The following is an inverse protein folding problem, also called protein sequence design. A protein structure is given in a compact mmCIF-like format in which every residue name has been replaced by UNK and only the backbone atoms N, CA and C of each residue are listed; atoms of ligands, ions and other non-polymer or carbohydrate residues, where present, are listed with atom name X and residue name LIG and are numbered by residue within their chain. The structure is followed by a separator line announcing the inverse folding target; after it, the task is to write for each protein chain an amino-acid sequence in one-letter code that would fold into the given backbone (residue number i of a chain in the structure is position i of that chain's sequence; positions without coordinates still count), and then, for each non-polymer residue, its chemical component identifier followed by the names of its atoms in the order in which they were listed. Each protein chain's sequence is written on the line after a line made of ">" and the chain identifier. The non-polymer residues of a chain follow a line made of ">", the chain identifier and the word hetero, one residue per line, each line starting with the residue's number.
data_IF_681002855345
#
_entry.id   IF_681002855345
#
_cell.length_a   1.000
_cell.length_b   1.000
_cell.length_c   1.000
_cell.angle_alpha   90.00
_cell.angle_beta   90.00
_cell.angle_gamma   90.00
#
_symmetry.space_group_name_H-M   'P 1'
#
loop_
_entity.id
_entity.type
_entity.pdbx_description
1 polymer ?
#
# COMPACT_ATOMS: atom_id res chain seq x y z
N UNK A 1 -58.47 65.95 30.36
CA UNK A 1 -57.03 66.94 29.99
C UNK A 1 -56.03 66.00 29.06
N UNK A 2 -55.21 66.86 27.93
CA UNK A 2 -55.11 66.59 27.08
C UNK A 2 -54.40 65.24 26.87
N UNK A 3 -54.38 64.47 25.46
CA UNK A 3 -53.51 64.48 24.25
C UNK A 3 -52.33 64.88 24.14
N UNK A 4 -51.24 64.62 23.96
CA UNK A 4 -50.88 64.39 22.26
C UNK A 4 -49.82 63.43 22.21
N UNK A 5 -49.34 62.49 21.44
CA UNK A 5 -48.42 62.28 20.09
C UNK A 5 -47.39 62.81 19.80
N UNK A 6 -46.37 61.28 19.19
CA UNK A 6 -45.25 61.08 18.20
C UNK A 6 -44.25 62.31 17.87
N UNK A 7 -42.86 62.41 17.84
CA UNK A 7 -42.10 62.64 17.12
C UNK A 7 -41.23 61.53 16.51
N UNK A 8 -40.50 61.62 15.15
CA UNK A 8 -40.01 61.30 14.51
C UNK A 8 -39.43 62.14 13.57
N UNK A 9 -38.22 62.60 13.75
CA UNK A 9 -37.48 62.39 11.78
C UNK A 9 -35.81 62.61 12.68
N UNK A 10 -35.04 61.61 11.61
CA UNK A 10 -35.07 61.51 9.97
C UNK A 10 -33.38 62.40 9.48
N UNK A 11 -32.11 61.51 9.47
CA UNK A 11 -31.39 62.25 8.79
C UNK A 11 -30.75 60.97 7.77
N UNK A 12 -30.70 60.66 6.33
CA UNK A 12 -29.83 60.69 5.00
C UNK A 12 -28.24 61.12 5.27
N UNK A 13 -27.28 60.55 4.96
CA UNK A 13 -26.54 61.07 4.19
C UNK A 13 -25.84 59.63 3.31
N UNK A 14 -25.79 59.65 2.29
CA UNK A 14 -24.79 59.22 1.03
C UNK A 14 -24.29 59.64 0.62
N UNK A 15 -22.63 59.56 0.61
CA UNK A 15 -22.08 59.64 -0.82
C UNK A 15 -20.31 59.48 -0.42
N UNK A 16 -19.63 58.66 -0.61
CA UNK A 16 -19.52 58.70 -2.51
C UNK A 16 -18.23 57.70 -2.78
N UNK A 17 -17.68 56.70 -3.59
CA UNK A 17 -16.52 56.37 -3.86
C UNK A 17 -15.57 56.36 -3.79
N UNK A 18 -14.05 55.66 -4.13
CA UNK A 18 -13.19 55.82 -4.87
C UNK A 18 -12.26 54.85 -4.35
N UNK A 19 -11.56 53.69 -5.37
CA UNK A 19 -10.73 52.85 -5.50
C UNK A 19 -9.38 53.88 -5.63
N UNK A 20 -8.23 52.81 -4.60
CA UNK A 20 -6.89 53.26 -5.22
C UNK A 20 -5.52 51.93 -4.52
N UNK A 21 -5.17 51.48 -5.10
CA UNK A 21 -4.31 50.51 -4.85
C UNK A 21 -3.00 50.84 -3.99
N UNK A 22 -1.82 50.10 -3.63
CA UNK A 22 -0.64 50.87 -3.37
C UNK A 22 0.66 49.51 -3.58
N UNK A 23 1.21 50.15 -4.61
CA UNK A 23 2.67 49.17 -4.98
C UNK A 23 3.56 49.28 -3.94
N UNK A 24 4.85 48.62 -3.67
CA UNK A 24 5.92 49.16 -3.40
C UNK A 24 6.77 47.66 -3.29
N UNK A 25 7.51 47.55 -4.68
CA UNK A 25 9.27 47.50 -4.23
C UNK A 25 10.18 47.45 -3.80
N UNK A 26 11.00 46.66 -4.55
CA UNK A 26 12.43 45.49 -4.08
C UNK A 26 13.55 46.20 -4.83
N UNK A 27 14.23 46.89 -3.65
CA UNK A 27 15.54 46.62 -5.20
C UNK A 27 16.39 45.90 -5.38
N UNK A 28 17.40 46.52 -6.64
CA UNK A 28 18.06 45.07 -7.33
C UNK A 28 19.66 45.08 -6.68
N UNK A 29 20.04 43.76 -7.21
CA UNK A 29 21.62 43.62 -7.11
C UNK A 29 22.00 43.43 -8.72
N UNK A 30 23.13 44.07 -9.13
CA UNK A 30 23.93 43.71 -10.42
C UNK A 30 25.18 42.71 -10.13
N UNK A 31 25.25 41.47 -11.00
CA UNK A 31 26.70 41.16 -10.85
C UNK A 31 26.72 41.12 -12.50
N UNK A 32 27.80 41.86 -13.18
CA UNK A 32 28.62 41.73 -14.44
C UNK A 32 29.01 40.86 -15.07
N UNK A 33 29.53 40.56 -16.54
CA UNK A 33 29.71 40.32 -17.57
C UNK A 33 31.30 39.25 -17.49
N UNK A 34 31.71 38.49 -17.98
CA UNK A 34 32.62 38.49 -18.89
C UNK A 34 33.18 37.29 -19.57
N UNK A 35 33.30 37.48 -20.94
CA UNK A 35 33.93 36.89 -22.15
C UNK A 35 35.24 36.15 -22.01
N UNK A 36 35.82 35.46 -22.95
CA UNK A 36 36.13 35.51 -24.11
C UNK A 36 35.73 34.44 -25.29
N UNK A 37 36.08 34.72 -26.70
CA UNK A 37 36.35 33.70 -27.47
C UNK A 37 37.15 32.49 -27.97
N UNK A 38 37.18 31.70 -28.56
CA UNK A 38 38.92 31.18 -29.84
C UNK A 38 38.63 29.53 -29.86
N UNK A 39 37.80 29.20 -30.88
CA UNK A 39 37.49 27.69 -31.36
C UNK A 39 38.93 26.84 -31.79
N UNK A 40 38.44 25.67 -31.75
CA UNK A 40 38.82 25.02 -33.28
C UNK A 40 38.70 23.38 -32.93
N UNK A 41 38.11 22.95 -33.98
CA UNK A 41 37.83 21.50 -34.74
C UNK A 41 37.42 20.08 -33.71
N UNK A 42 36.81 19.38 -34.96
CA UNK A 42 36.07 18.24 -35.08
C UNK A 42 37.59 17.12 -34.51
N UNK A 43 37.13 16.28 -34.35
CA UNK A 43 37.81 14.82 -34.21
C UNK A 43 37.08 13.42 -33.92
N UNK A 44 36.82 12.83 -34.56
CA UNK A 44 36.18 11.23 -34.68
C UNK A 44 36.78 10.77 -33.41
N UNK A 45 35.77 10.21 -32.61
CA UNK A 45 36.07 9.41 -31.46
C UNK A 45 36.13 7.80 -31.73
N UNK A 46 37.60 7.40 -32.44
CA UNK A 46 37.83 6.16 -33.10
C UNK A 46 38.16 5.29 -31.76
N UNK A 47 37.31 3.88 -32.09
CA UNK A 47 37.24 2.96 -31.06
C UNK A 47 38.45 1.87 -31.36
N UNK A 48 39.67 1.68 -30.49
CA UNK A 48 40.58 0.46 -30.95
C UNK A 48 39.55 -0.64 -30.97
N UNK A 49 39.84 -1.41 -31.99
CA UNK A 49 39.29 -2.94 -31.89
C UNK A 49 40.89 -3.53 -31.46
N UNK A 50 41.08 -4.83 -30.90
CA UNK A 50 41.89 -5.85 -30.77
C UNK A 50 42.85 -5.99 -30.54
N UNK A 51 43.25 -7.12 -29.81
CA UNK A 51 44.37 -8.14 -29.68
C UNK A 51 43.49 -9.34 -29.51
N UNK A 52 44.04 -10.37 -30.56
CA UNK A 52 43.88 -11.42 -30.27
C UNK A 52 45.41 -11.97 -30.02
N UNK A 53 45.47 -13.20 -29.52
CA UNK A 53 46.55 -13.71 -29.11
C UNK A 53 46.59 -15.27 -28.18
N UNK A 54 45.66 -16.09 -29.01
CA UNK A 54 45.66 -17.40 -28.05
C UNK A 54 47.31 -18.08 -28.19
N UNK A 55 47.65 -19.21 -27.30
CA UNK A 55 48.28 -20.46 -27.17
C UNK A 55 48.31 -21.29 -26.32
N UNK A 56 48.05 -22.65 -27.07
CA UNK A 56 47.28 -23.32 -25.89
C UNK A 56 48.15 -24.30 -24.55
N UNK A 57 47.73 -25.30 -23.95
CA UNK A 57 47.70 -26.75 -23.38
C UNK A 57 48.67 -26.70 -22.48
N UNK A 58 48.88 -26.82 -20.82
CA UNK A 58 48.88 -28.34 -20.78
C UNK A 58 47.88 -28.72 -19.53
N UNK A 59 47.74 -30.04 -18.97
CA UNK A 59 46.46 -30.91 -18.72
C UNK A 59 46.99 -31.40 -17.60
N UNK A 60 46.29 -31.39 -16.72
CA UNK A 60 46.10 -32.43 -15.55
C UNK A 60 45.38 -31.73 -14.07
N UNK A 61 44.31 -32.31 -13.48
CA UNK A 61 43.58 -33.64 -13.33
C UNK A 61 43.05 -33.52 -12.35
N UNK A 62 41.57 -34.51 -12.52
CA UNK A 62 40.67 -35.62 -10.95
C UNK A 62 39.56 -34.27 -10.73
N UNK A 63 38.50 -34.52 -12.18
CA UNK A 63 37.63 -34.49 -10.74
C UNK A 63 36.43 -34.32 -12.42
N UNK A 64 36.35 -35.28 -12.75
CA UNK A 64 34.97 -35.47 -14.25
C UNK A 64 34.65 -36.83 -14.22
N UNK A 65 33.94 -37.48 -13.48
CA UNK A 65 33.29 -38.71 -13.40
C UNK A 65 32.12 -38.50 -12.30
N UNK A 66 31.02 -37.64 -12.49
CA UNK A 66 29.78 -37.75 -11.90
C UNK A 66 28.61 -37.15 -12.34
N UNK A 67 28.65 -36.33 -13.85
CA UNK A 67 27.64 -35.65 -14.41
C UNK A 67 27.31 -36.63 -15.94
N UNK A 68 27.37 -38.07 -15.89
CA UNK A 68 27.43 -38.62 -17.32
C UNK A 68 26.16 -39.85 -17.07
N UNK A 69 25.42 -40.09 -16.16
CA UNK A 69 24.75 -41.52 -15.03
C UNK A 69 22.99 -40.70 -15.04
N UNK A 70 22.70 -39.07 -15.05
CA UNK A 70 21.33 -39.23 -14.70
C UNK A 70 20.71 -38.70 -16.35
N UNK A 71 21.72 -38.32 -17.31
CA UNK A 71 20.87 -38.10 -18.58
C UNK A 71 20.42 -38.98 -19.84
N UNK A 72 20.61 -40.12 -19.05
CA UNK A 72 20.78 -41.46 -20.46
C UNK A 72 19.00 -42.16 -19.95
N UNK A 73 18.65 -42.16 -18.82
CA UNK A 73 17.07 -42.17 -18.28
C UNK A 73 16.15 -41.15 -18.45
N UNK A 74 16.51 -40.21 -19.41
CA UNK A 74 15.09 -39.28 -19.45
C UNK A 74 14.66 -39.53 -20.94
N UNK A 75 15.72 -39.83 -21.92
CA UNK A 75 15.51 -40.25 -23.22
C UNK A 75 14.78 -41.33 -23.65
N UNK A 76 14.95 -42.67 -23.10
CA UNK A 76 13.96 -43.82 -23.46
C UNK A 76 12.83 -43.99 -22.88
N UNK A 77 12.70 -43.10 -21.80
CA UNK A 77 10.98 -42.70 -21.33
C UNK A 77 9.94 -42.26 -22.42
N UNK A 78 10.95 -41.31 -23.14
CA UNK A 78 10.18 -40.30 -23.83
C UNK A 78 9.99 -41.38 -25.68
N UNK A 79 10.69 -42.73 -25.63
CA UNK A 79 10.49 -42.92 -27.28
C UNK A 79 8.77 -44.36 -26.81
N UNK A 80 8.36 -45.05 -26.01
CA UNK A 80 7.50 -45.64 -25.91
C UNK A 80 6.39 -45.25 -25.67
N UNK A 81 5.96 -44.52 -25.83
CA UNK A 81 4.75 -43.68 -25.15
C UNK A 81 3.71 -43.50 -26.49
N UNK A 82 4.83 -43.55 -28.17
CA UNK A 82 3.89 -43.34 -29.42
C UNK A 82 3.88 -44.44 -30.04
N UNK A 83 3.79 -45.64 -29.56
CA UNK A 83 3.15 -47.25 -30.80
C UNK A 83 2.15 -48.04 -30.28
N UNK A 84 1.18 -48.01 -29.83
CA UNK A 84 0.40 -49.20 -29.47
C UNK A 84 -0.98 -47.63 -29.38
N UNK A 85 -2.54 -48.21 -29.65
CA UNK A 85 -2.94 -48.82 -30.81
C UNK A 85 -4.67 -48.47 -31.47
N UNK A 86 -4.60 -48.64 -32.70
CA UNK A 86 -5.94 -48.66 -33.34
C UNK A 86 -6.98 -49.76 -32.78
N UNK A 87 -8.11 -49.19 -32.15
CA UNK A 87 -9.14 -50.22 -32.30
C UNK A 87 -10.56 -50.07 -30.97
N UNK A 88 -11.69 -49.77 -31.74
CA UNK A 88 -13.11 -49.85 -30.69
C UNK A 88 -13.04 -48.92 -29.89
N UNK A 89 -14.37 -48.10 -30.05
CA UNK A 89 -14.90 -46.86 -29.57
C UNK A 89 -15.64 -47.27 -28.42
N UNK A 90 -15.26 -46.34 -27.28
CA UNK A 90 -16.77 -45.93 -26.59
C UNK A 90 -16.89 -44.56 -26.19
N UNK A 91 -17.96 -43.82 -26.32
CA UNK A 91 -18.43 -42.32 -25.57
C UNK A 91 -18.15 -42.11 -24.33
N UNK A 92 -16.72 -41.32 -23.89
CA UNK A 92 -16.66 -40.53 -22.33
C UNK A 92 -15.97 -39.82 -22.30
N UNK A 93 -16.56 -38.29 -22.47
CA UNK A 93 -16.40 -36.80 -22.20
C UNK A 93 -15.51 -36.63 -20.94
N UNK A 94 -14.16 -36.65 -21.21
CA UNK A 94 -13.78 -36.51 -19.00
C UNK A 94 -13.51 -34.68 -19.56
N UNK A 95 -15.15 -34.18 -19.11
CA UNK A 95 -14.93 -32.72 -18.35
C UNK A 95 -13.89 -32.32 -17.83
N UNK A 96 -12.36 -32.34 -17.74
CA UNK A 96 -11.24 -32.04 -16.59
C UNK A 96 -9.96 -30.86 -17.12
N UNK A 97 -9.84 -30.72 -18.54
CA UNK A 97 -8.99 -29.68 -18.52
C UNK A 97 -9.28 -28.30 -18.94
N UNK A 98 -10.22 -27.28 -18.30
CA UNK A 98 -10.37 -26.01 -18.68
C UNK A 98 -9.13 -25.65 -19.06
N UNK A 99 -8.96 -24.98 -20.27
CA UNK A 99 -7.93 -23.93 -20.19
C UNK A 99 -7.26 -22.78 -19.73
N UNK A 100 -6.49 -22.73 -19.45
CA UNK A 100 -6.02 -21.35 -18.62
C UNK A 100 -6.92 -20.09 -18.62
N UNK A 101 -8.10 -19.56 -17.50
CA UNK A 101 -9.14 -18.41 -18.05
C UNK A 101 -7.65 -17.50 -18.44
N UNK A 102 -8.10 -16.69 -19.09
CA UNK A 102 -7.88 -15.39 -20.09
C UNK A 102 -7.51 -14.37 -18.99
N UNK A 103 -6.01 -13.36 -18.40
CA UNK A 103 -6.09 -12.32 -18.22
C UNK A 103 -7.27 -11.55 -17.57
N UNK A 104 -7.90 -10.85 -18.52
CA UNK A 104 -8.95 -10.21 -18.94
C UNK A 104 -10.02 -11.25 -17.93
N UNK A 105 -10.37 -12.02 -18.09
CA UNK A 105 -11.51 -12.84 -16.93
C UNK A 105 -11.21 -12.72 -15.90
N UNK A 106 -9.65 -13.19 -14.97
CA UNK A 106 -9.55 -13.00 -13.98
C UNK A 106 -9.25 -11.36 -13.25
N UNK A 107 -9.40 -10.55 -14.21
CA UNK A 107 -9.44 -9.19 -13.53
C UNK A 107 -10.82 -8.72 -13.34
N UNK A 108 -11.77 -8.89 -13.78
CA UNK A 108 -12.84 -8.87 -14.00
C UNK A 108 -14.02 -9.81 -12.64
N UNK A 109 -13.21 -11.09 -12.64
CA UNK A 109 -13.39 -12.05 -11.04
C UNK A 109 -13.24 -11.14 -9.76
N UNK A 110 -12.23 -10.81 -9.95
CA UNK A 110 -11.60 -10.16 -8.41
C UNK A 110 -11.92 -8.78 -8.51
N UNK A 111 -12.17 -8.22 -9.47
CA UNK A 111 -13.82 -6.80 -9.40
C UNK A 111 -14.89 -7.26 -8.72
N UNK A 112 -15.44 -8.17 -9.15
CA UNK A 112 -17.16 -8.79 -8.81
C UNK A 112 -16.87 -9.28 -7.54
N UNK A 113 -15.40 -9.71 -6.93
CA UNK A 113 -15.16 -10.21 -5.47
C UNK A 113 -15.07 -9.51 -4.79
N UNK A 114 -14.60 -7.91 -5.18
CA UNK A 114 -14.53 -6.79 -4.48
C UNK A 114 -15.65 -6.32 -4.05
N UNK A 115 -16.51 -6.15 -4.95
CA UNK A 115 -17.69 -5.73 -5.11
C UNK A 115 -18.58 -6.58 -3.46
N UNK A 116 -18.63 -8.12 -4.05
CA UNK A 116 -19.20 -8.56 -3.57
C UNK A 116 -18.65 -8.41 -1.84
N UNK A 117 -18.00 -8.77 -1.38
CA UNK A 117 -17.48 -8.65 0.01
C UNK A 117 -17.36 -7.21 0.50
N UNK A 118 -17.77 -5.88 -0.07
CA UNK A 118 -17.75 -4.80 0.44
C UNK A 118 -19.75 -5.01 0.14
N UNK A 119 -19.99 -5.71 -0.52
CA UNK A 119 -22.06 -6.10 0.00
C UNK A 119 -22.31 -6.38 1.39
N UNK A 120 -21.21 -7.36 1.41
CA UNK A 120 -21.19 -8.02 2.55
C UNK A 120 -21.07 -7.32 3.94
N UNK A 121 -20.20 -6.51 3.92
CA UNK A 121 -19.82 -6.15 5.54
C UNK A 121 -20.76 -5.10 5.61
N UNK A 122 -21.84 -3.92 4.11
CA UNK A 122 -22.78 -3.36 4.45
C UNK A 122 -24.28 -4.01 4.32
N UNK A 123 -24.09 -4.86 4.35
CA UNK A 123 -25.58 -6.09 4.56
C UNK A 123 -25.93 -6.06 6.11
N UNK A 124 -27.22 -5.36 6.52
CA UNK A 124 -27.73 -5.17 7.70
C UNK A 124 -28.37 -6.44 8.29
N UNK A 125 -28.97 -7.34 7.22
CA UNK A 125 -30.09 -8.44 7.93
C UNK A 125 -29.01 -9.71 7.55
N UNK A 126 -29.13 -10.78 8.14
CA UNK A 126 -28.70 -11.81 7.48
C UNK A 126 -28.93 -12.53 6.64
N UNK A 127 -30.24 -12.56 6.12
CA UNK A 127 -30.28 -13.08 4.29
C UNK A 127 -29.53 -12.51 3.64
N UNK A 128 -29.61 -11.03 3.19
CA UNK A 128 -28.71 -10.52 2.60
C UNK A 128 -26.99 -10.84 2.54
N UNK A 129 -26.65 -11.31 3.99
CA UNK A 129 -25.11 -11.85 4.14
C UNK A 129 -25.09 -13.15 3.75
N UNK A 130 -26.02 -14.23 3.76
CA UNK A 130 -26.02 -15.13 3.25
C UNK A 130 -26.38 -15.17 1.80
N UNK A 131 -26.90 -14.70 0.87
CA UNK A 131 -26.90 -14.52 -0.38
C UNK A 131 -25.62 -13.65 -0.83
N UNK A 132 -25.10 -12.60 -0.74
CA UNK A 132 -23.80 -12.36 -0.81
C UNK A 132 -22.85 -13.61 -0.31
N UNK A 133 -22.69 -13.50 0.12
CA UNK A 133 -21.58 -14.98 1.07
C UNK A 133 -21.87 -16.34 -0.15
N UNK A 134 -23.36 -16.54 -1.10
CA UNK A 134 -23.25 -17.75 -1.39
C UNK A 134 -22.87 -17.24 -2.74
N UNK A 135 -22.85 -16.12 -3.09
CA UNK A 135 -22.38 -14.95 -4.04
C UNK A 135 -20.82 -15.19 -3.98
N UNK A 136 -19.89 -15.37 -3.55
CA UNK A 136 -18.60 -15.36 -3.02
C UNK A 136 -18.24 -16.50 -3.23
N UNK A 137 -18.74 -17.87 -2.33
CA UNK A 137 -18.46 -19.17 -2.73
C UNK A 137 -19.08 -19.54 -4.14
N UNK A 138 -19.33 -19.17 -4.71
CA UNK A 138 -20.03 -19.42 -6.67
C UNK A 138 -18.96 -18.43 -6.94
N UNK A 139 -18.22 -18.20 -6.73
CA UNK A 139 -16.70 -17.58 -7.41
C UNK A 139 -15.61 -18.14 -6.98
N UNK A 140 -15.50 -19.44 -5.97
CA UNK A 140 -14.63 -19.86 -5.38
C UNK A 140 -14.06 -19.39 -4.06
N UNK A 141 -14.56 -18.90 -3.78
CA UNK A 141 -14.58 -18.23 -2.04
C UNK A 141 -13.45 -17.18 -2.15
N UNK A 142 -12.70 -16.89 -0.93
CA UNK A 142 -11.84 -16.36 -0.67
C UNK A 142 -10.32 -16.76 -0.87
N UNK A 143 -10.04 -18.23 -0.32
CA UNK A 143 -9.34 -18.99 -0.61
C UNK A 143 -8.72 -18.55 -2.44
N UNK A 144 -9.94 -18.72 -3.07
CA UNK A 144 -9.48 -18.93 -5.19
C UNK A 144 -9.13 -17.81 -5.25
N UNK A 145 -9.72 -16.07 -4.76
CA UNK A 145 -9.32 -15.22 -4.55
C UNK A 145 -8.33 -14.86 -4.08
N UNK A 146 -7.11 -15.29 -3.28
CA UNK A 146 -5.90 -15.47 -3.02
C UNK A 146 -5.11 -16.02 -3.87
N UNK A 147 -5.79 -17.37 -4.11
CA UNK A 147 -4.87 -18.33 -5.21
C UNK A 147 -4.70 -17.31 -6.29
N UNK A 148 -5.92 -16.77 -7.21
CA UNK A 148 -5.91 -16.02 -7.93
C UNK A 148 -4.82 -14.52 -7.54
N UNK A 149 -5.06 -13.75 -6.60
CA UNK A 149 -4.24 -12.75 -6.35
C UNK A 149 -2.20 -13.48 -6.41
N UNK A 150 -2.14 -14.24 -5.64
CA UNK A 150 -0.96 -14.73 -5.99
C UNK A 150 -0.23 -15.24 -6.90
N UNK A 151 -1.38 -15.68 -8.28
CA UNK A 151 -0.51 -16.36 -9.41
C UNK A 151 -0.31 -14.84 -10.02
N UNK A 152 -1.16 -13.98 -10.28
CA UNK A 152 -1.13 -12.78 -10.63
C UNK A 152 -0.21 -12.24 -10.13
N UNK A 153 0.44 -12.28 -9.13
CA UNK A 153 1.25 -11.42 -8.75
C UNK A 153 3.09 -11.92 -9.05
N UNK A 154 2.45 -13.59 -9.27
CA UNK A 154 4.02 -14.14 -9.15
C UNK A 154 4.03 -14.42 -11.28
N UNK A 155 3.14 -14.09 -11.95
CA UNK A 155 3.40 -14.11 -13.44
C UNK A 155 3.82 -12.60 -13.90
N UNK A 156 3.79 -10.88 -12.71
CA UNK A 156 3.72 -10.19 -13.46
C UNK A 156 5.07 -9.70 -13.06
N UNK A 157 6.33 -10.34 -12.65
CA UNK A 157 7.24 -9.92 -12.45
C UNK A 157 7.72 -8.99 -11.54
N UNK A 158 6.93 -8.75 -10.55
CA UNK A 158 6.85 -7.88 -9.66
C UNK A 158 7.55 -7.66 -8.40
N UNK A 159 8.34 -6.58 -8.18
CA UNK A 159 8.91 -6.97 -6.54
C UNK A 159 8.23 -6.99 -5.84
N UNK A 160 8.18 -7.75 -5.39
CA UNK A 160 7.63 -8.06 -3.45
C UNK A 160 7.34 -6.95 -2.82
N UNK A 161 6.40 -6.31 -2.53
CA UNK A 161 6.34 -5.34 -1.62
C UNK A 161 7.06 -4.71 0.00
N UNK A 162 7.00 -5.91 0.52
CA UNK A 162 8.47 -6.26 1.26
C UNK A 162 9.39 -5.94 0.74
N UNK A 163 10.30 -6.37 -0.46
CA UNK A 163 11.17 -5.51 -0.75
C UNK A 163 11.87 -4.47 -0.91
N UNK A 164 10.48 -3.26 -1.64
CA UNK A 164 10.33 -2.18 -1.33
C UNK A 164 10.66 -1.62 0.16
N UNK A 165 9.64 -2.24 0.93
CA UNK A 165 9.69 -1.76 2.56
C UNK A 165 10.69 -1.98 2.70
N UNK A 166 11.65 -3.28 2.78
CA UNK A 166 13.19 -2.92 3.31
C UNK A 166 14.31 -2.32 2.96
N UNK A 167 14.33 -2.13 1.73
CA UNK A 167 14.97 -0.98 0.93
C UNK A 167 14.70 0.25 1.75
N UNK A 168 12.82 0.32 1.95
CA UNK A 168 12.68 2.02 2.14
C UNK A 168 13.33 2.54 3.83
N UNK A 169 12.95 1.38 4.22
CA UNK A 169 13.35 1.35 5.90
C UNK A 169 14.79 1.82 6.27
N UNK A 170 16.08 0.59 5.66
CA UNK A 170 17.22 0.94 5.44
C UNK A 170 17.99 2.45 5.29
N UNK A 171 17.43 2.96 4.72
CA UNK A 171 17.51 5.03 4.29
C UNK A 171 17.04 5.48 5.58
N UNK A 172 15.98 4.96 6.57
CA UNK A 172 16.12 5.70 7.62
C UNK A 172 15.94 5.41 8.74
N UNK A 173 16.50 3.80 8.97
CA UNK A 173 16.49 2.93 10.47
C UNK A 173 18.08 2.48 10.07
N UNK A 174 18.73 2.30 10.63
CA UNK A 174 20.07 1.50 11.19
C UNK A 174 19.58 0.07 12.19
N UNK A 175 19.94 -1.03 11.33
CA UNK A 175 19.95 -2.11 12.32
C UNK A 175 20.88 -2.33 13.12
N UNK A 176 21.68 -2.15 14.70
CA UNK A 176 22.68 -2.63 14.40
C UNK A 176 22.70 -4.03 15.11
N UNK A 177 23.80 -4.99 15.10
CA UNK A 177 24.30 -6.55 15.20
C UNK A 177 23.87 -6.70 16.51
N UNK A 178 23.93 -5.70 17.79
CA UNK A 178 23.18 -5.89 19.37
C UNK A 178 22.10 -6.05 19.60
N UNK A 179 21.46 -5.48 18.61
CA UNK A 179 19.93 -4.82 18.48
C UNK A 179 19.16 -6.43 18.72
N UNK A 180 18.03 -6.17 19.67
CA UNK A 180 17.08 -7.75 19.06
C UNK A 180 16.58 -7.14 17.66
N UNK A 181 15.94 -8.49 17.16
CA UNK A 181 15.33 -8.88 15.57
C UNK A 181 14.32 -7.54 15.75
N UNK A 182 14.28 -6.64 14.27
CA UNK A 182 13.62 -6.18 14.34
C UNK A 182 11.92 -6.72 13.93
N UNK A 183 11.10 -6.76 14.83
CA UNK A 183 9.63 -7.07 15.30
C UNK A 183 8.54 -6.26 14.11
N UNK A 184 7.81 -6.93 13.18
CA UNK A 184 7.01 -6.54 12.29
C UNK A 184 5.86 -7.60 12.86
N UNK A 185 4.69 -6.48 12.71
CA UNK A 185 3.28 -7.36 12.57
C UNK A 185 3.03 -6.93 11.37
N UNK A 186 2.99 -8.68 10.73
CA UNK A 186 2.30 -8.43 9.15
C UNK A 186 0.97 -8.82 8.88
N UNK A 187 -0.01 -7.94 8.28
CA UNK A 187 -1.32 -7.83 8.13
C UNK A 187 -1.57 -8.52 7.37
N UNK A 188 -2.81 -9.26 6.93
CA UNK A 188 -3.20 -9.96 5.81
C UNK A 188 -1.93 -10.70 5.07
N UNK A 189 -1.31 -11.45 5.75
CA UNK A 189 0.19 -12.24 5.44
C UNK A 189 0.13 -13.37 4.02
N UNK A 190 -1.16 -13.49 3.91
CA UNK A 190 -1.90 -14.93 3.21
C UNK A 190 -0.76 -16.39 3.54
N UNK A 191 0.21 -16.32 3.69
CA UNK A 191 1.46 -16.98 3.46
C UNK A 191 2.75 -16.98 4.52
N UNK A 192 2.45 -15.83 4.88
CA UNK A 192 3.40 -15.47 5.79
C UNK A 192 5.34 -15.28 5.37
N UNK A 193 5.46 -15.23 4.26
CA UNK A 193 6.32 -15.78 3.53
C UNK A 193 7.17 -14.13 3.36
N UNK A 194 6.54 -12.92 3.52
CA UNK A 194 7.21 -11.16 2.86
C UNK A 194 8.30 -11.21 3.58
N UNK A 195 8.58 -11.29 4.92
CA UNK A 195 10.00 -10.94 5.77
C UNK A 195 11.13 -12.32 5.63
N UNK A 196 10.74 -13.52 5.60
CA UNK A 196 11.49 -14.33 5.95
C UNK A 196 13.17 -14.54 5.50
N UNK A 197 13.14 -14.08 4.68
CA UNK A 197 14.25 -13.50 3.78
C UNK A 197 15.18 -12.80 4.40
N UNK A 198 14.87 -11.78 5.08
CA UNK A 198 15.64 -10.68 6.24
C UNK A 198 15.72 -11.57 7.38
N UNK A 199 16.83 -11.94 7.73
CA UNK A 199 17.72 -12.28 9.21
C UNK A 199 17.80 -11.88 10.19
N UNK A 200 17.48 -10.13 10.01
CA UNK A 200 17.11 -9.32 11.30
C UNK A 200 16.15 -9.09 11.25
N UNK A 201 14.97 -9.98 10.90
CA UNK A 201 13.63 -9.72 10.98
C UNK A 201 12.73 -10.80 11.67
N UNK A 202 11.94 -10.25 12.81
CA UNK A 202 11.23 -10.95 13.27
C UNK A 202 9.69 -10.58 13.04
N UNK A 203 8.91 -11.44 12.45
CA UNK A 203 7.66 -11.02 11.41
C UNK A 203 6.41 -11.82 12.09
N UNK A 204 5.76 -11.53 13.14
CA UNK A 204 4.29 -11.85 13.12
C UNK A 204 3.39 -11.91 12.31
N UNK A 205 2.63 -13.12 11.35
CA UNK A 205 2.26 -13.11 10.37
C UNK A 205 0.73 -13.60 10.89
N UNK A 206 -0.06 -12.49 10.55
CA UNK A 206 -1.65 -12.66 10.60
C UNK A 206 -2.72 -12.32 9.61
N UNK A 207 -3.84 -13.28 9.67
CA UNK A 207 -4.55 -13.02 8.29
C UNK A 207 -5.88 -13.20 8.63
N UNK A 208 -7.01 -13.30 8.07
CA UNK A 208 -8.66 -13.84 8.30
C UNK A 208 -8.50 -14.77 7.48
N UNK A 209 -7.90 -15.21 6.65
CA UNK A 209 -8.03 -16.28 5.83
C UNK A 209 -6.44 -17.18 5.49
N UNK A 210 -5.71 -17.43 6.75
CA UNK A 210 -4.00 -18.12 6.25
C UNK A 210 -4.12 -19.11 5.26
N UNK A 211 -3.59 -18.84 4.54
CA UNK A 211 -3.26 -20.22 3.47
C UNK A 211 -1.58 -20.50 3.57
N UNK A 212 -0.85 -20.26 4.83
CA UNK A 212 0.46 -20.89 5.07
C UNK A 212 0.81 -21.37 6.91
N UNK A 213 1.32 -22.03 7.02
CA UNK A 213 1.46 -22.87 8.37
C UNK A 213 1.79 -21.76 9.33
N UNK A 214 2.31 -20.94 8.86
CA UNK A 214 2.90 -20.06 10.00
C UNK A 214 2.19 -18.76 10.10
N UNK A 215 0.76 -18.65 9.28
CA UNK A 215 0.03 -17.40 9.62
C UNK A 215 -0.86 -17.64 10.79
N UNK A 216 -1.00 -16.83 11.44
CA UNK A 216 -2.13 -16.76 12.66
C UNK A 216 -3.65 -16.43 11.96
N UNK A 217 -4.26 -17.56 12.35
CA UNK A 217 -5.95 -16.62 12.02
C UNK A 217 -6.46 -15.44 12.93
N UNK A 218 -6.08 -14.29 12.69
CA UNK A 218 -6.90 -13.17 13.38
C UNK A 218 -6.91 -12.33 12.27
N UNK A 219 -8.21 -11.67 12.98
CA UNK A 219 -8.54 -10.45 12.66
C UNK A 219 -7.88 -9.16 13.39
N UNK A 220 -6.79 -8.21 12.29
CA UNK A 220 -6.13 -7.03 13.11
C UNK A 220 -7.13 -5.93 14.13
N UNK A 221 -8.13 -5.98 14.23
CA UNK A 221 -8.78 -5.64 15.64
C UNK A 221 -9.02 -6.22 16.70
N UNK A 222 -9.00 -7.97 16.70
CA UNK A 222 -8.84 -8.80 18.12
C UNK A 222 -7.64 -9.32 17.84
N UNK A 223 -6.66 -8.63 17.44
CA UNK A 223 -5.16 -9.49 17.55
C UNK A 223 -5.19 -8.63 19.24
N UNK A 224 -4.33 -10.00 19.90
CA UNK A 224 -3.59 -9.45 21.48
C UNK A 224 -3.23 -7.63 21.69
N UNK A 225 -3.50 -6.54 21.84
CA UNK A 225 -2.79 -5.29 22.13
C UNK A 225 -1.53 -6.00 23.08
N UNK A 226 -0.63 -5.59 22.48
CA UNK A 226 0.69 -5.71 23.38
C UNK A 226 0.65 -5.02 24.79
N UNK A 227 0.85 -5.81 25.78
CA UNK A 227 0.63 -5.38 27.45
C UNK A 227 1.82 -4.69 28.21
N UNK A 228 3.18 -4.78 27.62
CA UNK A 228 4.54 -4.63 27.68
C UNK A 228 5.49 -4.40 26.81
N UNK A 229 6.14 -3.26 26.89
CA UNK A 229 7.08 -2.72 25.50
C UNK A 229 7.81 -3.93 24.74
N UNK A 230 8.32 -5.04 25.18
CA UNK A 230 8.84 -5.54 24.90
C UNK A 230 8.04 -6.96 23.92
N UNK A 231 6.65 -6.56 23.96
CA UNK A 231 5.72 -7.34 22.93
C UNK A 231 5.01 -6.52 21.79
N UNK A 232 5.63 -5.08 21.81
CA UNK A 232 5.68 -3.70 20.64
C UNK A 232 6.18 -4.59 19.24
N UNK A 233 5.87 -3.95 18.69
CA UNK A 233 6.46 -4.45 17.42
C UNK A 233 7.50 -3.07 16.37
N UNK A 234 7.90 -3.24 16.26
CA UNK A 234 8.93 -1.87 15.34
C UNK A 234 7.89 -1.54 14.12
N UNK A 235 7.12 -2.57 13.80
CA UNK A 235 6.78 -1.87 12.11
C UNK A 235 5.34 -2.90 12.26
N UNK A 236 3.94 -1.99 12.27
CA UNK A 236 2.82 -2.86 11.21
C UNK A 236 2.64 -2.39 9.74
N UNK A 237 2.66 -3.75 9.18
CA UNK A 237 2.46 -3.76 8.09
C UNK A 237 1.08 -4.35 7.49
N UNK A 238 0.61 -2.93 6.91
CA UNK A 238 -0.70 -2.78 6.21
C UNK A 238 -0.49 -3.04 4.45
N UNK A 239 -0.01 -3.82 4.22
CA UNK A 239 0.39 -4.06 2.54
C UNK A 239 -0.79 -5.09 1.64
N UNK A 240 -1.39 -3.53 1.35
CA UNK A 240 -3.16 -4.24 0.68
C UNK A 240 -3.72 -4.90 1.59
N UNK A 241 -4.42 -4.21 2.47
CA UNK A 241 -5.07 -4.35 3.38
C UNK A 241 -6.29 -3.44 3.60
N UNK A 242 -6.16 -2.04 3.84
CA UNK A 242 -7.06 -1.46 3.77
C UNK A 242 -8.20 -1.28 2.58
N UNK A 243 -7.51 -1.74 1.52
CA UNK A 243 -8.71 -1.68 0.45
C UNK A 243 -9.55 -2.71 0.35
N UNK A 244 -9.13 -3.67 0.70
CA UNK A 244 -10.40 -4.86 1.04
C UNK A 244 -11.17 -4.68 2.81
N UNK A 245 -11.37 -3.60 3.18
CA UNK A 245 -12.07 -3.29 4.34
C UNK A 245 -12.97 -2.57 3.38
N UNK A 246 -14.80 -3.21 3.78
CA UNK A 246 -15.83 -2.94 3.14
C UNK A 246 -15.98 -1.27 3.47
N UNK A 247 -16.10 -1.40 5.26
CA UNK A 247 -16.45 -0.29 5.97
C UNK A 247 -15.35 1.12 5.34
N UNK A 248 -15.92 2.12 5.24
CA UNK A 248 -15.30 3.49 5.42
C UNK A 248 -14.44 4.18 6.44
N UNK A 249 -14.72 4.03 7.90
CA UNK A 249 -14.66 4.42 8.66
C UNK A 249 -13.73 3.19 9.62
N UNK A 250 -14.14 2.45 9.30
CA UNK A 250 -13.08 0.94 10.21
C UNK A 250 -12.03 0.89 9.54
N UNK A 251 -11.80 1.60 7.51
CA UNK A 251 -10.03 2.25 7.00
C UNK A 251 -9.48 3.40 7.91
N UNK A 252 -10.23 4.57 8.22
CA UNK A 252 -9.26 5.52 9.15
C UNK A 252 -9.02 4.91 10.74
N UNK A 253 -10.62 3.79 11.06
CA UNK A 253 -9.93 3.13 12.50
C UNK A 253 -8.40 2.19 12.71
N UNK A 254 -8.89 1.15 11.18
CA UNK A 254 -7.15 0.71 11.29
C UNK A 254 -6.05 1.26 11.02
N UNK A 255 -5.92 2.73 10.61
CA UNK A 255 -4.78 3.63 10.61
C UNK A 255 -4.68 4.09 11.59
N UNK A 256 -5.21 4.18 13.12
CA UNK A 256 -5.64 4.52 14.06
C UNK A 256 -4.95 3.32 15.33
N UNK A 257 -5.82 2.41 14.77
CA UNK A 257 -5.10 0.97 15.95
C UNK A 257 -3.98 0.40 15.67
N UNK A 258 -3.20 0.68 14.17
CA UNK A 258 -1.79 0.53 14.54
C UNK A 258 -1.14 1.36 15.79
N UNK A 259 -1.36 2.38 16.65
CA UNK A 259 -0.40 3.27 16.90
C UNK A 259 -0.43 2.14 18.57
N UNK A 260 -0.94 1.17 18.69
CA UNK A 260 -1.58 0.11 19.88
C UNK A 260 -0.46 -1.00 19.66
N UNK A 261 0.43 -1.26 18.73
CA UNK A 261 1.07 -2.00 18.28
C UNK A 261 2.81 -1.18 18.73
N UNK A 262 2.46 -0.32 18.61
CA UNK A 262 4.03 0.64 18.06
C UNK A 262 4.34 0.90 19.65
N UNK A 263 6.28 0.91 19.94
CA UNK A 263 6.60 1.37 21.25
C UNK A 263 6.35 2.03 22.02
N UNK A 264 6.18 2.42 23.18
CA UNK A 264 5.97 3.74 23.30
C UNK A 264 6.82 4.35 23.91
N UNK A 265 8.01 4.34 23.99
CA UNK A 265 9.41 4.83 24.35
C UNK A 265 9.72 5.79 23.19
N UNK A 266 10.02 6.95 23.67
CA UNK A 266 10.15 7.99 22.89
C UNK A 266 11.62 7.84 22.12
N UNK A 267 12.57 7.24 22.77
CA UNK A 267 13.31 6.90 21.81
C UNK A 267 13.30 5.45 20.71
N UNK A 268 13.06 4.97 20.92
CA UNK A 268 12.53 3.73 19.71
C UNK A 268 11.79 4.64 18.82
N UNK A 269 12.03 4.64 17.69
CA UNK A 269 10.88 4.18 16.54
C UNK A 269 9.75 3.39 16.05
N UNK A 270 8.67 3.97 16.31
CA UNK A 270 7.50 2.97 15.47
C UNK A 270 7.16 3.07 14.15
N UNK A 271 6.87 2.50 12.94
CA UNK A 271 6.86 2.17 11.87
C UNK A 271 5.74 1.62 11.06
N UNK A 272 4.87 2.44 10.43
CA UNK A 272 3.80 1.76 9.65
C UNK A 272 4.52 1.90 8.25
N UNK A 273 4.21 0.41 7.36
CA UNK A 273 4.13 0.04 6.17
C UNK A 273 2.85 0.45 5.62
N UNK A 274 2.36 0.85 4.83
CA UNK A 274 1.09 1.48 4.08
C UNK A 274 0.94 1.21 2.17
N UNK A 275 0.74 -0.20 1.91
CA UNK A 275 0.18 -0.33 0.31
C UNK A 275 -1.59 -0.36 -0.06
N UNK A 276 -1.45 0.38 -0.96
CA UNK A 276 -2.69 0.60 -1.29
C UNK A 276 -2.61 0.40 -3.43
N UNK A 277 -3.57 0.48 -3.38
CA UNK A 277 -3.88 0.05 -5.19
C UNK A 277 -3.21 1.34 -5.59
N UNK A 278 -2.78 1.58 -6.86
CA UNK A 278 -2.69 2.85 -7.22
C UNK A 278 -3.54 3.78 -7.51
N UNK A 279 -5.13 3.28 -7.87
CA UNK A 279 -6.22 3.29 -8.28
C UNK A 279 -7.06 4.02 -7.33
N UNK A 280 -6.79 3.45 -6.25
CA UNK A 280 -7.26 4.11 -4.79
C UNK A 280 -6.91 5.76 -4.69
N UNK A 281 -5.89 5.95 -5.64
CA UNK A 281 -5.39 7.51 -5.28
C UNK A 281 -5.15 7.74 -6.48
N UNK A 282 -5.37 7.46 -7.83
CA UNK A 282 -5.90 8.44 -8.84
C UNK A 282 -6.91 8.30 -9.52
N UNK A 283 -7.60 7.29 -9.29
CA UNK A 283 -9.04 6.95 -10.08
C UNK A 283 -10.49 7.12 -9.06
N UNK A 284 -9.44 7.38 -7.49
CA UNK A 284 -10.80 7.84 -6.63
C UNK A 284 -11.53 8.93 -7.25
N UNK A 285 -12.84 8.82 -6.47
CA UNK A 285 -13.73 10.22 -6.21
C UNK A 285 -13.38 10.87 -5.10
N UNK A 286 -12.80 10.01 -3.98
CA UNK A 286 -13.21 10.56 -2.45
C UNK A 286 -11.27 10.48 -1.84
N UNK A 287 -10.78 10.27 -2.95
CA UNK A 287 -9.22 9.97 -2.48
C UNK A 287 -8.03 10.57 -3.27
N UNK A 288 -7.24 11.12 -2.63
CA UNK A 288 -6.26 11.20 -3.60
C UNK A 288 -4.90 11.90 -2.38
N UNK A 289 -3.52 11.65 -3.41
CA UNK A 289 -2.64 11.52 -2.88
C UNK A 289 -2.05 12.70 -1.65
N UNK A 290 -2.50 13.88 -1.69
CA UNK A 290 -2.58 15.15 -0.79
C UNK A 290 -3.68 14.86 0.21
N UNK A 291 -5.00 14.23 0.62
CA UNK A 291 -5.55 14.10 1.16
C UNK A 291 -5.12 12.72 1.99
N UNK A 292 -4.56 11.88 1.57
CA UNK A 292 -4.10 10.47 2.14
C UNK A 292 -3.06 11.29 3.01
N UNK A 293 -2.09 11.93 2.61
CA UNK A 293 -1.29 12.73 3.23
C UNK A 293 -1.68 13.36 4.61
N UNK A 294 -2.49 14.40 4.38
CA UNK A 294 -3.21 14.99 5.47
C UNK A 294 -4.12 14.13 6.47
N UNK A 295 -4.79 13.05 6.15
CA UNK A 295 -5.44 12.29 6.72
C UNK A 295 -4.00 11.08 7.82
N UNK A 296 -2.85 11.09 6.87
CA UNK A 296 -2.14 9.82 8.03
C UNK A 296 -1.19 10.80 8.94
N UNK A 297 -0.95 12.54 8.40
CA UNK A 297 -0.68 13.76 9.36
C UNK A 297 -1.14 14.07 10.89
N UNK A 298 -2.69 14.04 10.71
CA UNK A 298 -3.70 14.04 11.42
C UNK A 298 -3.92 12.82 12.52
N UNK A 299 -3.47 11.56 11.55
CA UNK A 299 -3.47 10.46 12.39
C UNK A 299 -1.94 10.43 13.29
N UNK A 300 -1.43 11.18 13.20
CA UNK A 300 -0.11 10.97 13.89
C UNK A 300 1.46 10.41 13.42
N UNK A 301 1.05 10.58 11.83
CA UNK A 301 2.22 9.51 11.48
C UNK A 301 3.26 10.82 10.51
N UNK A 302 4.13 10.43 9.90
CA UNK A 302 5.19 11.79 9.72
C UNK A 302 5.62 10.40 8.13
N UNK A 303 4.86 11.02 6.89
CA UNK A 303 5.24 10.31 5.98
C UNK A 303 6.98 10.72 5.55
N UNK A 304 7.81 8.98 5.72
CA UNK A 304 9.23 9.21 5.39
C UNK A 304 9.59 8.91 3.96
N UNK A 305 8.63 7.92 3.55
CA UNK A 305 9.10 7.51 1.74
C UNK A 305 8.02 7.33 1.32
N UNK A 306 7.91 7.64 0.11
CA UNK A 306 6.50 7.43 -1.31
C UNK A 306 7.00 7.09 -2.45
N UNK A 307 6.08 6.13 -2.68
CA UNK A 307 6.87 5.78 -4.01
C UNK A 307 5.49 4.84 -5.19
N UNK A 308 5.33 5.55 -6.06
CA UNK A 308 4.14 4.86 -6.93
C UNK A 308 5.41 3.48 -7.85
N UNK A 309 3.89 2.86 -8.33
CA UNK A 309 4.38 1.72 -9.42
C UNK A 309 3.46 1.95 -10.60
N UNK A 310 3.47 0.73 -11.18
CA UNK A 310 2.20 0.94 -12.36
C UNK A 310 0.65 0.52 -11.52
N UNK A 311 1.05 -0.52 -10.73
CA UNK A 311 -0.03 -0.63 -10.00
C UNK A 311 -0.45 -0.51 -8.20
N UNK A 312 0.74 0.29 -7.99
CA UNK A 312 0.35 0.43 -5.98
C UNK A 312 1.14 1.49 -5.75
N UNK A 313 0.57 1.88 -5.17
CA UNK A 313 0.90 3.08 -4.14
C UNK A 313 1.90 2.84 -2.59
N UNK A 314 2.93 2.64 -2.36
CA UNK A 314 3.56 2.48 -1.35
C UNK A 314 4.02 3.48 -0.12
N UNK A 315 4.15 3.25 0.92
CA UNK A 315 3.88 4.30 2.35
C UNK A 315 5.14 3.50 3.32
N UNK A 316 6.26 4.84 3.68
CA UNK A 316 7.05 4.17 5.05
C UNK A 316 6.43 5.48 5.67
N UNK A 317 5.76 5.17 6.92
CA UNK A 317 5.61 6.35 8.00
C UNK A 317 6.24 6.04 9.08
N UNK A 318 6.42 7.51 9.85
CA UNK A 318 6.86 6.91 11.18
C UNK A 318 5.62 7.49 12.15
N UNK A 319 5.28 6.83 13.56
CA UNK A 319 4.50 7.31 14.16
C UNK A 319 5.36 8.83 15.12
N UNK A 320 4.42 9.79 14.83
CA UNK A 320 5.27 10.90 15.57
C UNK A 320 5.32 10.72 16.85
N UNK A 321 6.30 11.50 17.82
CA UNK A 321 6.36 11.39 19.13
C UNK A 321 5.00 12.12 20.19
N UNK A 322 4.66 10.96 21.14
CA UNK A 322 3.38 11.34 21.56
C UNK A 322 3.45 13.01 22.18
N UNK A 323 4.28 13.85 22.44
CA UNK A 323 4.54 15.25 22.83
C UNK A 323 3.78 15.87 21.66
N UNK A 324 4.42 15.80 20.57
CA UNK A 324 3.36 16.65 18.94
C UNK A 324 2.41 15.73 18.77
N UNK A 325 2.20 14.70 18.91
CA UNK A 325 0.38 14.15 18.99
C UNK A 325 -0.30 15.16 19.64
N UNK A 326 0.05 14.69 21.12
CA UNK A 326 -1.00 15.72 22.12
C UNK A 326 -0.84 17.01 21.79
N UNK A 327 0.47 17.62 21.52
CA UNK A 327 0.09 19.27 20.80
C UNK A 327 -0.70 19.20 20.27
N UNK A 328 -0.65 18.94 18.92
CA UNK A 328 -1.43 18.61 17.62
C UNK A 328 -2.89 19.12 18.19
N UNK A 329 -3.12 17.53 18.98
CA UNK A 329 -4.68 17.57 19.28
C UNK A 329 -4.87 18.70 20.24
N UNK A 330 -4.30 19.29 21.04
CA UNK A 330 -4.84 20.68 21.93
C UNK A 330 -4.96 22.17 21.43
N UNK A 331 -3.96 21.93 20.20
CA UNK A 331 -4.10 23.16 19.10
C UNK A 331 -5.05 22.98 18.37
N UNK A 332 -5.71 21.94 17.92
CA UNK A 332 -6.98 21.82 17.23
C UNK A 332 -8.23 22.33 17.86
N UNK A 333 -8.21 23.31 17.83
CA UNK A 333 -10.03 24.28 18.35
C UNK A 333 -10.87 23.68 17.69
N UNK A 334 -11.16 22.71 16.27
CA UNK A 334 -12.06 22.01 15.96
C UNK A 334 -11.95 20.41 16.03
N UNK A 335 -11.18 20.33 17.07
CA UNK A 335 -11.01 19.33 17.31
C UNK A 335 -12.34 18.01 18.18
N UNK A 336 -12.64 17.02 17.16
CA UNK A 336 -13.73 16.08 17.51
C UNK A 336 -13.68 15.30 18.65
N UNK A 337 -14.61 15.01 19.48
CA UNK A 337 -14.17 14.33 20.61
C UNK A 337 -13.54 12.94 20.42
N UNK A 338 -13.05 12.54 21.33
CA UNK A 338 -11.69 11.43 21.36
C UNK A 338 -10.77 11.92 21.19
N UNK A 339 -10.45 12.77 20.14
CA UNK A 339 -8.88 13.36 19.73
C UNK A 339 -7.47 13.57 21.02
N UNK A 340 -6.27 13.08 21.22
CA UNK A 340 -5.56 12.86 21.77
C UNK A 340 -4.44 11.77 21.31
N UNK A 341 -4.04 10.85 21.68
CA UNK A 341 -2.81 10.18 21.39
C UNK A 341 -3.12 9.52 20.15
N UNK A 342 -3.82 8.91 19.30
CA UNK A 342 -3.88 8.18 18.36
C UNK A 342 -4.33 9.16 17.01
N UNK A 343 -4.46 10.11 17.31
CA UNK A 343 -5.49 11.49 16.37
C UNK A 343 -5.58 12.90 17.10
N UNK A 344 -5.21 13.78 16.27
CA UNK A 344 -5.64 15.40 16.37
C UNK A 344 -6.94 15.79 16.35
N UNK A 345 -7.88 14.73 16.10
CA UNK A 345 -9.87 15.18 16.16
C UNK A 345 -9.89 15.78 14.95
N UNK A 346 -8.81 16.13 13.66
CA UNK A 346 -9.67 16.32 12.68
C UNK A 346 -10.12 15.37 12.04
N UNK A 347 -11.46 15.67 11.36
CA UNK A 347 -12.69 15.03 10.69
C UNK A 347 -12.29 15.08 9.59
N UNK A 348 -12.40 14.04 8.42
CA UNK A 348 -12.31 13.48 7.50
C UNK A 348 -13.22 13.02 6.53
N UNK A 349 -14.56 13.86 6.25
CA UNK A 349 -15.69 13.44 5.77
C UNK A 349 -15.09 12.80 4.73
N UNK A 350 -16.43 11.90 3.96
CA UNK A 350 -16.21 11.36 2.94
C UNK A 350 -16.68 12.33 1.53
N UNK A 351 -15.87 13.41 1.08
CA UNK A 351 -16.24 14.59 -0.30
C UNK A 351 -15.58 14.11 -1.26
N UNK A 352 -16.52 14.55 -2.35
CA UNK A 352 -15.88 14.26 -3.61
C UNK A 352 -14.28 15.22 -3.42
N UNK A 353 -13.45 14.64 -3.96
CA UNK A 353 -12.33 15.38 -4.32
C UNK A 353 -11.96 15.87 -5.73
N UNK A 354 -12.83 14.41 -6.42
CA UNK A 354 -12.09 14.01 -8.26
C UNK A 354 -13.73 13.77 -8.38
N UNK A 355 -14.29 14.89 -9.09
CA UNK A 355 -15.89 14.61 -9.68
C UNK A 355 -15.67 13.58 -10.85
N UNK A 356 -16.19 12.41 -10.95
CA UNK A 356 -15.86 11.72 -12.32
C UNK A 356 -17.12 10.58 -12.31
N UNK A 357 -17.52 10.41 -13.56
CA UNK A 357 -18.59 9.39 -13.82
C UNK A 357 -17.65 7.31 -13.83
N UNK A 358 -16.52 7.55 -14.27
CA UNK A 358 -15.86 6.54 -14.48
C UNK A 358 -14.92 6.45 -12.93
N UNK A 359 -14.92 6.85 -11.72
CA UNK A 359 -14.03 7.12 -11.04
C UNK A 359 -14.59 6.10 -9.87
N UNK A 360 -13.79 5.13 -8.98
CA UNK A 360 -13.81 3.86 -7.97
C UNK A 360 -14.60 5.25 -7.07
N UNK A 361 -15.03 4.72 -5.90
CA UNK A 361 -15.62 5.00 -5.04
C UNK A 361 -14.43 4.85 -3.44
N UNK A 362 -13.31 4.54 -3.57
CA UNK A 362 -12.54 4.16 -2.61
C UNK A 362 -12.59 5.31 -1.46
N UNK A 363 -12.43 5.57 -0.64
CA UNK A 363 -12.56 6.59 0.49
C UNK A 363 -12.13 5.97 2.09
N UNK A 364 -11.14 6.40 2.68
CA UNK A 364 -10.95 6.49 4.06
C UNK A 364 -11.74 7.85 4.72
N UNK A 365 -12.47 7.85 5.96
CA UNK A 365 -12.41 8.30 6.74
C UNK A 365 -12.74 8.18 8.19
N UNK A 366 -12.06 9.69 8.46
CA UNK A 366 -11.89 9.76 10.24
C UNK A 366 -12.95 10.41 10.31
N UNK A 367 -13.22 10.28 11.84
CA UNK A 367 -14.60 11.07 12.77
C UNK A 367 -14.53 10.77 14.16
N UNK A 368 -15.41 10.55 14.94
CA UNK A 368 -15.41 10.29 16.41
C UNK A 368 -16.18 8.62 16.42
N UNK A 369 -15.65 8.06 17.32
CA UNK A 369 -16.30 6.87 17.50
C UNK A 369 -17.69 6.66 17.39
N UNK A 370 -18.51 6.56 16.86
CA UNK A 370 -19.91 6.74 17.16
C UNK A 370 -20.03 5.84 18.35
N UNK A 371 -20.52 6.52 19.41
CA UNK A 371 -21.21 5.63 20.94
C UNK A 371 -21.98 4.89 20.91
#
# INVERSE_FOLDING_TARGET
>A
MSRTKKNKPGAKAQAVQAAVAPAAAAPAAESTEAKPAGGAKKGKLIRPRGKRGGVKHKKGGARAQQADVQNSALKEARKVKAKTTTADGQDHTDDTKAAPVPPAEHAEKIAKFHTLLKQLEQAKTAEEKDEIQAGLDSLGGLAQYQAWSLTGSAKAGQTPTSKWCMEALATVYQHGRDQPKFRVLDVGAITGTAYTKYRWVDATSIDLHPQGDNVLKYSFFDFPVPTAEAETYNMVALSLVINFVGDVRKRGEMLRHVHKYLPTSADVPGFCFLVLPLSCLTNSRYMNQSHLRSILDSLGFSVLKQSDSAKLSRWLLQRKPLAERREAAAKNENAAPGAGDEWDGTVFKKRELNPGKHRNNFAIVVDPKPE
#
